data_IF_294455699928
#
_entry.id   IF_294455699928
#
_cell.length_a   1.000
_cell.length_b   1.000
_cell.length_c   1.000
_cell.angle_alpha   90.00
_cell.angle_beta   90.00
_cell.angle_gamma   90.00
#
_symmetry.space_group_name_H-M   'P 1'
#
loop_
_entity.id
_entity.type
_entity.pdbx_description
1 polymer ?
#
# COMPACT_ATOMS: atom_id res chain seq x y z
N UNK A 1 -14.94 -9.41 -4.05
CA UNK A 1 -15.10 -8.05 -3.42
C UNK A 1 -14.23 -7.20 -4.01
N UNK A 2 -12.38 -8.08 -4.53
CA UNK A 2 -11.52 -7.01 -5.23
C UNK A 2 -11.80 -7.66 -6.75
N UNK A 3 -12.21 -8.65 -7.38
CA UNK A 3 -12.35 -8.89 -8.57
C UNK A 3 -13.67 -7.76 -9.20
N UNK A 4 -14.48 -8.07 -8.19
CA UNK A 4 -15.97 -6.81 -8.51
C UNK A 4 -15.27 -5.57 -8.60
N UNK A 5 -14.04 -4.93 -8.01
CA UNK A 5 -13.68 -3.67 -8.03
C UNK A 5 -13.42 -3.51 -9.45
N UNK A 6 -12.41 -4.44 -9.76
CA UNK A 6 -11.98 -4.65 -11.60
C UNK A 6 -13.20 -4.68 -12.53
N UNK A 7 -14.15 -5.41 -12.24
CA UNK A 7 -15.27 -5.52 -13.18
C UNK A 7 -15.91 -4.28 -13.31
N UNK A 8 -15.75 -3.32 -12.30
CA UNK A 8 -16.48 -2.01 -12.29
C UNK A 8 -15.60 -1.22 -12.65
N UNK A 9 -14.77 -1.65 -13.31
CA UNK A 9 -13.70 -0.03 -14.04
C UNK A 9 -12.57 0.04 -13.69
N UNK A 10 -12.02 -0.59 -12.49
CA UNK A 10 -10.64 -0.05 -11.36
C UNK A 10 -9.46 -0.91 -12.60
N UNK A 11 -8.69 -0.63 -11.99
CA UNK A 11 -7.30 -0.91 -12.92
C UNK A 11 -6.54 -2.15 -11.61
N UNK A 12 -6.86 -1.28 -10.37
CA UNK A 12 -6.22 -1.49 -9.51
C UNK A 12 -7.03 -1.70 -7.72
N UNK A 13 -6.98 -2.81 -7.77
CA UNK A 13 -8.53 -2.91 -6.73
C UNK A 13 -7.44 -3.56 -5.36
N UNK A 14 -7.38 -2.39 -4.85
CA UNK A 14 -6.31 -2.71 -2.59
C UNK A 14 -7.01 -2.66 -1.45
N UNK A 15 -7.01 -4.18 -0.76
CA UNK A 15 -7.41 -4.50 -0.06
C UNK A 15 -6.62 -3.55 1.29
N UNK A 16 -7.84 -3.32 1.99
CA UNK A 16 -8.09 -1.91 3.31
C UNK A 16 -8.59 -2.56 4.41
N UNK A 17 -7.25 -2.60 5.38
CA UNK A 17 -8.09 -3.32 6.76
C UNK A 17 -8.42 -1.79 7.40
N UNK A 18 -8.23 -0.31 7.09
CA UNK A 18 -9.11 0.47 7.37
C UNK A 18 -10.39 0.73 6.41
N UNK A 19 -11.24 0.84 7.97
CA UNK A 19 -13.55 0.53 7.16
C UNK A 19 -14.01 1.91 6.71
N UNK A 20 -14.20 2.29 6.08
CA UNK A 20 -14.96 3.55 5.57
C UNK A 20 -15.66 4.71 6.22
N UNK A 21 -15.42 4.03 7.42
CA UNK A 21 -15.53 5.14 8.79
C UNK A 21 -14.91 5.09 9.72
N UNK A 22 -13.12 4.73 9.30
CA UNK A 22 -11.82 5.31 9.88
C UNK A 22 -11.75 3.96 10.68
N UNK A 23 -12.46 2.94 10.94
CA UNK A 23 -12.12 1.85 11.76
C UNK A 23 -10.72 0.89 11.44
N UNK A 24 -10.03 0.81 11.87
CA UNK A 24 -8.63 0.11 11.93
C UNK A 24 -9.05 -1.42 12.51
N UNK A 25 -9.00 -2.14 11.78
CA UNK A 25 -9.37 -3.45 12.29
C UNK A 25 -8.03 -4.14 13.16
N UNK A 26 -6.93 -3.55 13.02
CA UNK A 26 -5.48 -4.09 13.58
C UNK A 26 -5.90 -3.43 15.21
N UNK A 27 -6.92 -2.73 15.49
CA UNK A 27 -6.99 -2.27 16.77
C UNK A 27 -6.29 -3.11 18.14
N UNK A 28 -6.68 -4.50 17.50
CA UNK A 28 -6.45 -5.82 18.46
C UNK A 28 -5.12 -5.77 18.85
N UNK A 29 -4.32 -5.19 18.26
CA UNK A 29 -2.66 -5.40 18.39
C UNK A 29 -1.89 -4.45 19.56
N UNK A 30 -1.28 -4.39 20.60
CA UNK A 30 -0.54 -3.81 21.53
C UNK A 30 -0.23 -2.47 20.81
N UNK A 31 -0.38 -1.66 22.20
CA UNK A 31 -0.73 -0.05 21.81
C UNK A 31 0.93 0.36 21.16
N UNK A 32 1.45 -0.14 21.97
CA UNK A 32 3.21 0.32 21.27
C UNK A 32 3.42 -0.30 19.64
N UNK A 33 2.65 -1.05 19.54
CA UNK A 33 3.26 -1.64 17.89
C UNK A 33 2.33 -0.47 17.33
N UNK A 34 0.88 0.09 17.51
CA UNK A 34 0.14 0.75 16.93
C UNK A 34 0.55 2.55 17.03
N UNK A 35 1.30 2.48 18.00
CA UNK A 35 1.95 3.89 17.82
C UNK A 35 3.44 4.02 16.60
N UNK A 36 4.05 2.69 16.08
CA UNK A 36 4.75 3.10 16.04
C UNK A 36 4.06 2.96 14.46
N UNK A 37 3.39 1.81 14.35
CA UNK A 37 2.73 1.65 12.63
C UNK A 37 1.79 3.16 12.58
N UNK A 38 1.27 3.78 13.12
CA UNK A 38 1.08 4.85 12.97
C UNK A 38 1.77 6.06 12.23
N UNK A 39 2.68 6.42 12.76
CA UNK A 39 3.90 6.78 12.21
C UNK A 39 4.40 6.75 11.02
N UNK A 40 4.59 5.73 10.24
CA UNK A 40 4.77 5.16 9.02
C UNK A 40 3.84 5.42 8.31
N UNK A 41 2.53 5.23 8.80
CA UNK A 41 1.09 4.98 7.95
C UNK A 41 1.07 6.59 7.34
N UNK A 42 1.59 7.53 8.50
CA UNK A 42 0.96 9.39 8.31
C UNK A 42 2.32 9.37 7.72
N UNK A 43 3.18 9.09 7.26
CA UNK A 43 4.74 9.27 6.42
C UNK A 43 4.45 9.11 5.19
N UNK A 44 3.81 7.79 5.08
CA UNK A 44 3.20 7.17 3.37
C UNK A 44 2.39 8.13 2.87
N UNK A 45 1.18 8.19 3.57
CA UNK A 45 0.41 9.54 2.89
C UNK A 45 0.52 10.80 2.80
N UNK A 46 1.55 11.35 3.35
CA UNK A 46 2.12 12.61 3.25
C UNK A 46 3.18 12.54 2.13
N UNK A 47 3.63 11.97 1.73
CA UNK A 47 5.28 11.72 0.88
C UNK A 47 4.49 10.74 -0.28
N UNK A 48 3.69 10.35 0.02
CA UNK A 48 3.09 9.70 -1.73
C UNK A 48 1.75 9.23 -1.87
N UNK A 49 0.67 8.77 -0.82
CA UNK A 49 -0.21 8.01 -1.62
C UNK A 49 -1.06 8.74 -0.64
N UNK A 50 -1.75 10.08 -0.07
CA UNK A 50 -2.59 11.18 0.61
C UNK A 50 -3.74 10.58 0.36
N UNK A 51 -4.24 9.95 -0.30
CA UNK A 51 -5.78 9.13 -0.75
C UNK A 51 -5.94 7.80 -0.70
N UNK A 52 -4.50 7.25 0.13
CA UNK A 52 -4.89 5.54 0.02
C UNK A 52 -4.77 5.91 1.47
N UNK A 53 -5.87 4.85 2.12
CA UNK A 53 -5.76 4.76 3.65
C UNK A 53 -5.34 3.67 4.05
N UNK A 54 -4.61 2.41 3.60
CA UNK A 54 -4.31 1.38 3.96
C UNK A 54 -3.36 1.06 2.88
N UNK A 55 -1.85 1.38 2.73
CA UNK A 55 -0.71 1.25 1.76
C UNK A 55 0.15 0.26 2.19
N UNK A 56 -0.04 -0.81 3.71
CA UNK A 56 0.40 -1.91 3.57
C UNK A 56 -0.36 -3.51 3.55
N UNK A 57 -1.66 -3.22 2.79
CA UNK A 57 -2.04 -4.18 2.63
C UNK A 57 -1.74 -4.98 1.65
N UNK A 58 -0.99 -6.17 1.23
CA UNK A 58 -0.42 -7.10 0.80
C UNK A 58 -1.46 -7.82 -0.32
N UNK A 59 -2.45 -8.17 0.33
CA UNK A 59 -3.62 -8.23 -0.77
C UNK A 59 -4.16 -7.38 -1.34
N UNK A 60 -3.94 -7.75 -2.78
CA UNK A 60 -3.86 -6.46 -4.23
C UNK A 60 -4.67 -7.34 -5.14
N UNK A 61 -5.59 -6.59 -5.98
CA UNK A 61 -5.58 -7.23 -7.38
C UNK A 61 -5.21 -6.20 -8.63
N UNK A 62 -5.60 -6.78 -9.80
CA UNK A 62 -4.98 -6.00 -10.75
C UNK A 62 -5.08 -6.60 -12.67
N UNK A 63 -5.67 -5.86 -12.76
CA UNK A 63 -6.15 -6.14 -14.37
C UNK A 63 -4.44 -6.38 -14.73
N UNK A 64 -4.55 -7.06 -15.88
CA UNK A 64 -3.55 -7.35 -16.43
C UNK A 64 -2.28 -6.35 -17.20
N UNK A 65 -2.99 -5.77 -18.10
CA UNK A 65 -2.62 -4.41 -18.49
C UNK A 65 -1.67 -3.38 -17.24
N UNK A 66 -2.24 -3.04 -16.57
CA UNK A 66 -2.29 -2.48 -15.26
C UNK A 66 -0.72 -3.24 -14.46
N UNK A 67 -0.73 -4.69 -14.26
CA UNK A 67 0.13 -5.74 -13.26
C UNK A 67 1.84 -5.58 -14.44
N UNK A 68 1.20 -5.60 -15.76
CA UNK A 68 2.29 -5.65 -16.62
C UNK A 68 2.86 -4.20 -16.56
N UNK A 69 2.25 -2.94 -16.43
CA UNK A 69 2.91 -1.68 -16.68
C UNK A 69 3.40 -1.46 -15.18
N UNK A 70 3.07 -2.20 -13.87
CA UNK A 70 3.48 -1.70 -12.42
C UNK A 70 4.79 -2.17 -12.13
N UNK A 71 4.27 -3.72 -12.26
CA UNK A 71 5.35 -5.15 -11.83
C UNK A 71 6.84 -4.87 -12.26
N UNK A 72 6.67 -4.63 -14.15
CA UNK A 72 7.94 -3.76 -14.92
C UNK A 72 8.93 -2.76 -14.75
N UNK A 73 8.32 -2.05 -13.80
CA UNK A 73 8.98 -1.13 -12.88
C UNK A 73 9.50 -1.09 -11.66
N UNK A 74 9.03 -1.99 -11.15
CA UNK A 74 9.33 -2.43 -9.69
C UNK A 74 10.75 -2.44 -9.14
N UNK A 75 11.14 -1.65 -8.07
CA UNK A 75 12.23 -2.25 -7.83
C UNK A 75 12.82 -2.52 -6.56
N UNK A 76 11.52 -2.81 -5.81
CA UNK A 76 11.60 -2.91 -4.07
C UNK A 76 11.28 -4.09 -4.31
N UNK A 77 12.06 -5.21 -3.79
CA UNK A 77 11.45 -6.45 -2.86
C UNK A 77 11.10 -6.95 -1.69
N UNK A 78 11.55 -5.63 -0.77
CA UNK A 78 11.32 -5.81 0.61
C UNK A 78 9.83 -5.48 1.17
N UNK A 79 9.72 -5.15 2.37
CA UNK A 79 8.37 -4.80 3.06
C UNK A 79 7.83 -3.50 2.46
N UNK A 80 8.74 -2.59 2.09
CA UNK A 80 7.89 -1.29 1.32
C UNK A 80 7.33 -1.48 -0.24
N UNK A 81 7.79 -2.29 -0.78
CA UNK A 81 7.33 -2.97 -2.48
C UNK A 81 5.80 -2.80 -2.22
N UNK A 82 4.70 -3.15 -1.70
CA UNK A 82 3.53 -2.47 -1.71
C UNK A 82 2.73 -1.45 -1.85
N UNK A 83 3.66 -0.11 -1.33
CA UNK A 83 3.99 1.15 -1.47
C UNK A 83 4.42 1.66 -2.28
N UNK A 84 5.12 1.06 -3.03
CA UNK A 84 5.65 1.46 -4.56
C UNK A 84 4.85 1.14 -5.64
N UNK A 85 4.24 0.07 -5.21
CA UNK A 85 2.94 -0.64 -6.14
C UNK A 85 2.20 0.15 -6.79
N UNK A 86 1.52 0.39 -5.55
CA UNK A 86 0.46 2.00 -5.38
C UNK A 86 0.94 3.33 -5.75
N UNK A 87 1.75 3.66 -5.72
CA UNK A 87 2.90 4.69 -6.23
C UNK A 87 3.15 4.95 -7.62
N UNK A 88 3.43 3.94 -7.85
CA UNK A 88 3.35 3.17 -9.78
C UNK A 88 2.28 3.19 -10.44
N UNK A 89 1.13 2.97 -9.91
CA UNK A 89 -0.26 2.99 -10.37
C UNK A 89 -0.82 4.72 -10.26
N UNK A 90 -0.46 5.01 -9.44
CA UNK A 90 -1.10 6.63 -9.16
C UNK A 90 -0.10 7.61 -9.99
N UNK A 91 1.30 7.58 -10.40
CA UNK A 91 2.24 7.92 -11.26
C UNK A 91 1.89 8.05 -13.05
N UNK A 92 1.23 6.25 -12.58
CA UNK A 92 1.03 6.14 -13.92
C UNK A 92 -0.50 6.55 -14.89
N UNK A 93 -1.38 6.85 -13.71
CA UNK A 93 -2.44 7.59 -14.26
C UNK A 93 -3.84 6.50 -13.64
N UNK A 94 -3.55 5.23 -13.22
CA UNK A 94 -4.42 3.96 -13.50
C UNK A 94 -4.88 4.24 -11.72
N UNK A 95 -6.52 3.97 -12.27
CA UNK A 95 -7.62 4.01 -10.89
C UNK A 95 -7.48 2.88 -10.17
N UNK A 96 -7.35 3.27 -8.81
CA UNK A 96 -7.04 2.33 -7.41
C UNK A 96 -9.17 2.81 -7.06
N UNK A 97 -9.36 1.58 -6.47
CA UNK A 97 -10.07 1.43 -5.82
C UNK A 97 -9.85 0.50 -4.53
N UNK A 98 -10.00 1.57 -3.07
CA UNK A 98 -9.77 0.61 -2.08
C UNK A 98 -11.07 -0.08 -1.21
N UNK A 99 -10.78 -1.45 -1.48
CA UNK A 99 -11.47 -2.51 -0.56
C UNK A 99 -11.58 -2.93 0.60
N UNK A 100 -12.63 -2.64 1.29
CA UNK A 100 -13.02 -3.03 2.90
C UNK A 100 -12.97 -4.67 3.04
N UNK A 101 -11.71 -5.10 4.13
CA UNK A 101 -11.44 -6.50 4.18
C UNK A 101 -11.74 -6.48 5.60
N UNK A 102 -12.19 -7.86 5.97
CA UNK A 102 -12.02 -8.42 6.95
C UNK A 102 -10.57 -9.08 7.22
N UNK A 103 -10.53 -8.08 8.67
CA UNK A 103 -9.44 -8.65 9.08
C UNK A 103 -9.13 -9.25 10.27
N UNK A 104 -8.20 -10.70 10.61
CA UNK A 104 -8.26 -11.32 11.80
C UNK A 104 -6.77 -11.33 12.08
N UNK A 105 -6.42 -10.53 13.94
CA UNK A 105 -5.50 -11.26 13.83
C UNK A 105 -4.73 -12.90 14.31
N UNK A 106 -4.06 -12.98 13.88
CA UNK A 106 -3.46 -14.17 13.69
C UNK A 106 -2.30 -14.71 14.68
N UNK A 107 -1.67 -14.96 15.73
CA UNK A 107 -1.12 -14.88 16.77
C UNK A 107 0.12 -15.85 16.22
N UNK A 108 1.45 -15.55 16.02
CA UNK A 108 2.70 -16.12 15.30
C UNK A 108 3.58 -14.55 14.60
N UNK A 109 3.07 -13.20 14.62
CA UNK A 109 4.07 -12.66 13.88
C UNK A 109 5.27 -12.33 14.13
N UNK A 110 6.31 -12.71 13.38
CA UNK A 110 7.43 -12.70 13.24
C UNK A 110 7.87 -11.22 12.86
N UNK A 111 7.35 -10.48 13.20
CA UNK A 111 7.62 -8.99 12.97
C UNK A 111 8.12 -8.24 14.00
N UNK A 112 9.59 -7.67 13.56
CA UNK A 112 10.34 -7.57 14.73
C UNK A 112 10.37 -5.75 14.72
N UNK A 113 10.06 -4.77 14.98
CA UNK A 113 9.98 -3.79 14.86
C UNK A 113 10.78 -2.87 15.34
N UNK A 114 11.81 -3.18 15.51
CA UNK A 114 13.08 -2.65 15.74
C UNK A 114 14.03 -1.88 14.11
N UNK A 115 15.33 -2.24 13.51
CA UNK A 115 15.97 -1.63 12.92
C UNK A 115 14.84 -1.66 11.05
N UNK A 116 14.02 -2.25 10.73
CA UNK A 116 13.05 -2.68 9.79
C UNK A 116 12.24 -1.04 9.38
N UNK A 117 12.22 -0.07 10.92
CA UNK A 117 11.25 0.89 10.90
C UNK A 117 12.29 1.77 10.12
N UNK A 118 13.21 1.96 10.54
CA UNK A 118 14.31 2.81 9.76
C UNK A 118 14.15 2.95 8.01
N UNK A 119 14.41 1.32 7.98
CA UNK A 119 14.84 1.14 6.17
C UNK A 119 13.34 1.37 5.64
N UNK A 120 12.20 1.28 6.42
CA UNK A 120 10.97 1.62 5.40
C UNK A 120 10.89 3.34 5.23
N UNK A 121 11.28 4.68 6.32
CA UNK A 121 11.27 5.53 5.59
C UNK A 121 12.31 5.93 4.71
N UNK A 122 13.36 5.39 4.45
CA UNK A 122 14.70 5.32 3.35
C UNK A 122 14.20 4.71 2.15
N UNK A 123 12.83 3.65 2.22
CA UNK A 123 12.57 3.08 1.03
C UNK A 123 11.44 4.12 0.74
N UNK A 124 10.47 4.56 1.35
CA UNK A 124 9.50 5.82 0.64
C UNK A 124 10.54 7.02 0.12
N UNK A 125 11.35 7.68 0.42
CA UNK A 125 12.25 8.43 -0.24
C UNK A 125 12.81 7.72 -1.07
N UNK A 126 12.97 6.68 -1.74
CA UNK A 126 13.97 5.81 -2.34
C UNK A 126 12.41 5.75 -3.76
N UNK A 127 11.51 5.52 -3.38
CA UNK A 127 10.40 5.41 -3.98
C UNK A 127 10.30 6.29 -4.72
N UNK A 128 9.95 7.18 -3.79
CA UNK A 128 10.08 8.82 -4.74
C UNK A 128 11.06 9.14 -5.47
N UNK A 129 12.49 8.74 -5.34
CA UNK A 129 13.46 9.36 -6.18
C UNK A 129 13.35 8.56 -7.39
N UNK A 130 13.34 7.39 -7.06
CA UNK A 130 13.19 6.12 -8.37
C UNK A 130 12.48 6.47 -9.50
N UNK A 131 11.54 6.92 -9.13
CA UNK A 131 9.90 7.18 -10.59
C UNK A 131 9.47 8.47 -10.47
N UNK A 132 10.76 9.47 -9.88
CA UNK A 132 10.21 10.98 -10.29
C UNK A 132 9.91 11.15 -11.63
N UNK A 133 10.34 9.95 -12.75
CA UNK A 133 10.75 10.67 -13.87
C UNK A 133 9.49 9.71 -14.88
N UNK A 134 8.62 8.38 -13.91
CA UNK A 134 7.16 8.16 -14.26
C UNK A 134 6.03 9.16 -15.00
N UNK A 135 5.73 9.36 -15.77
CA UNK A 135 4.39 9.71 -16.38
C UNK A 135 3.41 8.62 -16.78
N UNK A 136 2.02 9.16 -17.25
CA UNK A 136 0.78 8.47 -17.60
C UNK A 136 0.95 7.88 -19.33
N UNK A 137 1.22 6.99 -19.82
CA UNK A 137 1.29 7.00 -21.25
C UNK A 137 0.10 8.26 -21.55
N UNK A 138 0.70 9.44 -22.54
CA UNK A 138 -0.09 10.24 -23.07
C UNK A 138 -1.36 9.68 -24.05
#
# INVERSE_FOLDING_TARGET
KLLQALDAGADVAAGSRIQPGGADMRASQPAWRRVGGRFFHMARRRLLLPDIEDTQCGFKAFRRSAAEAIFSRQQLEGWSFDAELLYLAKRLGLSIRQVPLEWRHMEGSKVRIGLGSLLELRDLARIRWLHRGVRPAG
#
